data_IF_226165928164
#
_entry.id   IF_226165928164
#
_cell.length_a   1.000
_cell.length_b   1.000
_cell.length_c   1.000
_cell.angle_alpha   90.00
_cell.angle_beta   90.00
_cell.angle_gamma   90.00
#
_symmetry.space_group_name_H-M   'P 1'
#
loop_
_entity.id
_entity.type
_entity.pdbx_description
1 polymer ?
#
# COMPACT_ATOMS: atom_id res chain seq x y z
N UNK A 1 18.07 0.30 9.68
CA UNK A 1 16.70 -0.90 9.58
C UNK A 1 17.38 -2.05 8.61
N UNK A 2 17.15 -2.91 9.38
CA UNK A 2 17.83 -4.84 8.40
C UNK A 2 16.56 -4.58 7.36
N UNK A 3 16.59 -4.68 6.08
CA UNK A 3 15.90 -5.13 4.99
C UNK A 3 15.01 -6.06 5.62
N UNK A 4 13.78 -6.01 4.78
CA UNK A 4 12.74 -7.01 5.21
C UNK A 4 12.67 -7.95 4.51
N UNK A 5 13.70 -9.37 4.95
CA UNK A 5 14.12 -10.68 4.45
C UNK A 5 12.84 -10.79 3.62
N UNK A 6 12.71 -10.92 1.87
CA UNK A 6 11.90 -12.01 1.37
C UNK A 6 11.93 -13.16 1.23
N UNK A 7 11.01 -13.35 1.80
CA UNK A 7 10.64 -15.25 1.90
C UNK A 7 11.33 -15.84 0.62
N UNK A 8 12.51 -16.09 -0.01
CA UNK A 8 12.68 -16.08 -1.20
C UNK A 8 13.23 -17.92 -1.00
N UNK A 9 12.86 -18.97 -1.89
CA UNK A 9 13.78 -20.16 -1.96
C UNK A 9 15.13 -19.87 -1.75
N UNK A 10 15.63 -21.03 -0.77
CA UNK A 10 17.18 -20.99 -0.60
C UNK A 10 18.01 -20.96 -1.43
N UNK A 11 17.91 -21.24 -2.69
CA UNK A 11 18.86 -20.50 -4.21
C UNK A 11 18.24 -19.15 -4.14
N UNK A 12 17.44 -18.27 -3.94
CA UNK A 12 17.47 -17.21 -4.22
C UNK A 12 17.46 -16.11 -2.89
N UNK A 13 18.00 -16.50 -2.18
CA UNK A 13 18.94 -16.23 -1.08
C UNK A 13 19.58 -15.49 -0.64
N UNK A 14 20.75 -16.35 -1.12
CA UNK A 14 21.77 -16.10 -1.80
C UNK A 14 21.89 -14.59 -2.51
N UNK A 15 21.39 -14.95 -3.45
CA UNK A 15 21.14 -13.84 -4.87
C UNK A 15 21.16 -12.70 -4.21
N UNK A 16 19.86 -12.93 -3.29
CA UNK A 16 19.31 -11.36 -2.35
C UNK A 16 20.60 -10.77 -1.92
N UNK A 17 20.88 -11.88 -0.91
CA UNK A 17 22.07 -11.09 0.03
C UNK A 17 23.10 -10.47 -0.92
N UNK A 18 24.05 -11.69 -1.62
CA UNK A 18 25.65 -11.00 -2.22
C UNK A 18 25.09 -10.39 -3.38
N UNK A 19 24.24 -10.47 -3.84
CA UNK A 19 23.92 -9.42 -5.44
C UNK A 19 22.56 -8.62 -5.35
N UNK A 20 21.92 -8.32 -4.44
CA UNK A 20 20.60 -8.05 -4.12
C UNK A 20 19.88 -7.90 -5.43
N UNK A 21 18.77 -7.05 -6.18
CA UNK A 21 17.61 -7.21 -6.89
C UNK A 21 18.49 -7.91 -8.51
N UNK A 22 19.62 -7.25 -8.57
CA UNK A 22 20.63 -7.33 -9.93
C UNK A 22 20.62 -9.10 -9.71
N UNK A 23 20.85 -9.75 -8.56
CA UNK A 23 20.91 -11.16 -8.78
C UNK A 23 20.10 -12.37 -9.11
N UNK A 24 18.77 -11.46 -8.14
CA UNK A 24 17.36 -12.00 -8.80
C UNK A 24 17.00 -12.04 -10.29
N UNK A 25 17.08 -11.28 -10.69
CA UNK A 25 16.56 -10.67 -11.74
C UNK A 25 17.50 -11.47 -13.09
N UNK A 26 19.04 -11.54 -12.64
CA UNK A 26 20.12 -11.36 -14.05
C UNK A 26 20.04 -11.31 -15.05
N UNK A 27 20.55 -11.67 -16.07
CA UNK A 27 20.33 -11.38 -17.45
C UNK A 27 18.87 -10.69 -17.97
N UNK A 28 17.88 -10.93 -17.04
CA UNK A 28 16.83 -10.96 -18.05
C UNK A 28 16.26 -9.15 -18.15
N UNK A 29 15.45 -8.95 -19.07
CA UNK A 29 15.18 -7.42 -19.08
C UNK A 29 13.64 -7.60 -18.16
N UNK A 30 13.31 -6.00 -17.56
CA UNK A 30 12.73 -5.74 -16.84
C UNK A 30 11.48 -4.76 -17.82
N UNK A 31 10.29 -5.34 -17.83
CA UNK A 31 9.50 -5.28 -18.82
C UNK A 31 8.44 -3.54 -17.82
N UNK A 32 8.17 -4.13 -16.53
CA UNK A 32 7.79 -3.25 -15.80
C UNK A 32 8.09 -3.66 -14.44
N UNK A 33 8.07 -1.94 -13.28
CA UNK A 33 8.38 -2.24 -12.22
C UNK A 33 7.07 -1.16 -11.37
N UNK A 34 6.35 -2.20 -10.72
CA UNK A 34 5.49 -1.49 -9.51
C UNK A 34 6.12 -1.48 -7.96
N UNK A 35 5.76 -0.04 -7.52
CA UNK A 35 6.18 -0.10 -5.96
C UNK A 35 5.39 1.14 -5.37
N UNK A 36 5.28 0.54 -4.16
CA UNK A 36 4.75 2.14 -3.33
C UNK A 36 6.03 1.80 -1.94
N UNK A 37 6.89 3.04 -1.93
CA UNK A 37 7.94 3.39 -1.01
C UNK A 37 7.09 3.61 -0.20
N UNK A 38 7.79 3.86 1.16
CA UNK A 38 7.13 4.31 2.41
C UNK A 38 6.87 5.94 2.54
N UNK A 39 5.20 5.68 2.67
CA UNK A 39 4.95 7.70 2.34
C UNK A 39 4.65 8.24 3.70
N UNK A 40 5.58 7.33 5.10
CA UNK A 40 5.09 7.81 6.66
C UNK A 40 5.57 9.93 6.55
N UNK A 41 6.04 10.09 5.78
CA UNK A 41 6.40 11.53 6.02
C UNK A 41 5.42 12.31 5.39
N UNK A 42 4.30 12.04 4.27
CA UNK A 42 3.79 12.49 3.96
C UNK A 42 2.13 12.45 3.94
N UNK A 43 2.06 11.31 5.14
CA UNK A 43 0.74 11.21 5.91
C UNK A 43 0.02 12.06 6.39
N UNK A 44 -1.01 12.24 6.87
CA UNK A 44 -1.43 13.21 7.87
C UNK A 44 -1.23 12.69 9.06
N UNK A 45 -1.06 10.99 9.47
CA UNK A 45 -0.89 10.87 10.81
C UNK A 45 0.74 11.22 10.75
N UNK A 46 1.37 11.17 9.95
CA UNK A 46 2.81 11.29 9.63
C UNK A 46 3.43 12.63 10.29
N UNK A 47 2.62 13.47 9.43
CA UNK A 47 2.48 15.10 9.76
C UNK A 47 2.42 15.24 10.80
N UNK A 48 1.20 14.69 11.59
CA UNK A 48 0.59 15.30 12.87
C UNK A 48 1.83 14.90 14.15
N UNK A 49 2.74 13.92 13.46
CA UNK A 49 3.71 13.56 14.66
C UNK A 49 5.02 13.73 14.63
N UNK A 50 5.46 15.07 13.41
CA UNK A 50 6.69 15.69 13.14
C UNK A 50 6.53 16.89 13.90
N UNK A 51 7.30 17.01 14.73
CA UNK A 51 7.51 18.55 15.57
C UNK A 51 8.44 19.37 14.65
N UNK A 52 8.96 18.65 13.77
CA UNK A 52 10.25 19.88 13.13
C UNK A 52 9.57 20.38 11.61
N UNK A 53 8.62 20.63 11.16
CA UNK A 53 7.84 20.12 9.78
C UNK A 53 9.00 19.98 8.84
N UNK A 54 9.16 18.36 8.63
CA UNK A 54 9.69 17.21 8.28
C UNK A 54 11.04 18.06 7.52
N UNK A 55 11.46 18.72 7.92
CA UNK A 55 12.98 19.62 7.33
C UNK A 55 14.15 18.48 7.26
N UNK A 56 14.77 17.47 8.28
CA UNK A 56 15.51 16.57 8.21
C UNK A 56 15.05 14.94 8.31
N UNK A 57 14.14 14.81 7.96
CA UNK A 57 13.62 13.44 8.07
C UNK A 57 13.80 12.82 6.63
N UNK A 58 15.09 11.90 6.99
CA UNK A 58 14.82 10.85 5.57
C UNK A 58 13.92 10.19 4.99
N UNK A 59 12.74 9.82 5.45
CA UNK A 59 11.57 9.25 4.80
C UNK A 59 11.35 10.44 4.05
N UNK A 60 11.29 11.67 3.33
CA UNK A 60 11.01 12.64 2.75
C UNK A 60 11.55 11.87 0.95
N UNK A 61 12.98 11.18 1.24
CA UNK A 61 13.91 11.20 0.27
C UNK A 61 13.50 9.38 -0.50
N UNK A 62 12.63 9.01 0.41
CA UNK A 62 12.36 7.12 0.27
C UNK A 62 12.04 7.12 -1.25
N UNK A 63 11.58 7.80 -1.99
CA UNK A 63 10.97 7.66 -3.61
C UNK A 63 12.22 7.84 -4.57
N UNK A 64 13.74 8.22 -3.84
CA UNK A 64 14.27 8.42 -4.62
C UNK A 64 15.23 6.43 -4.80
N UNK A 65 14.87 6.02 -3.55
CA UNK A 65 15.27 4.59 -3.52
C UNK A 65 14.14 3.75 -5.04
N UNK A 66 13.11 4.07 -5.26
CA UNK A 66 12.91 4.14 -6.23
C UNK A 66 13.07 3.87 -7.59
N UNK A 67 13.00 5.95 -7.53
CA UNK A 67 13.80 6.25 -8.77
C UNK A 67 15.20 5.44 -9.22
N UNK A 68 15.80 5.09 -7.93
CA UNK A 68 17.24 4.36 -8.68
C UNK A 68 16.99 3.37 -8.60
N UNK A 69 16.08 2.05 -8.51
CA UNK A 69 15.67 1.28 -8.97
C UNK A 69 15.17 1.40 -10.52
N UNK A 70 14.24 2.11 -10.68
CA UNK A 70 13.79 2.16 -12.14
C UNK A 70 14.53 2.50 -12.79
N UNK A 71 15.95 3.45 -12.74
CA UNK A 71 16.66 3.70 -13.59
C UNK A 71 17.96 2.64 -13.88
N UNK A 72 18.40 1.81 -12.33
CA UNK A 72 19.23 0.75 -12.46
C UNK A 72 18.35 -0.53 -13.61
N UNK A 73 16.79 -0.16 -13.95
CA UNK A 73 16.47 -1.74 -14.62
C UNK A 73 16.17 -1.51 -15.63
N UNK A 74 15.82 0.20 -16.32
CA UNK A 74 15.28 0.71 -17.06
C UNK A 74 14.32 -0.15 -17.93
N UNK A 75 13.10 -0.19 -16.76
CA UNK A 75 11.66 -0.92 -17.50
C UNK A 75 10.93 -0.07 -18.83
N UNK A 76 10.16 -0.37 -19.16
CA UNK A 76 9.54 0.50 -20.25
C UNK A 76 8.20 1.04 -19.80
N UNK A 77 8.17 0.81 -18.39
CA UNK A 77 6.79 1.30 -18.00
C UNK A 77 7.11 0.85 -15.99
N UNK A 78 6.76 1.63 -15.30
CA UNK A 78 6.34 1.80 -14.14
C UNK A 78 5.19 2.40 -13.74
N UNK A 79 5.16 1.81 -12.04
CA UNK A 79 3.91 2.18 -11.37
C UNK A 79 4.43 2.47 -10.20
N UNK A 80 3.94 4.15 -9.51
CA UNK A 80 4.54 4.30 -8.44
C UNK A 80 3.48 4.90 -7.43
N UNK A 81 3.29 3.65 -6.50
CA UNK A 81 1.68 4.20 -5.64
C UNK A 81 2.20 4.71 -4.11
N UNK A 82 1.56 5.90 -3.69
CA UNK A 82 1.66 6.61 -2.76
C UNK A 82 0.28 6.96 -2.46
N UNK A 83 0.63 8.10 -1.03
CA UNK A 83 -0.81 8.28 -0.32
C UNK A 83 -1.12 9.93 -1.15
N UNK A 84 -2.47 10.53 -0.97
CA UNK A 84 -2.44 11.67 -1.76
C UNK A 84 -2.47 12.72 -1.34
N UNK A 85 -1.49 12.45 0.21
CA UNK A 85 -1.29 13.96 1.00
C UNK A 85 0.33 13.88 0.18
N UNK A 86 0.73 13.24 -0.52
CA UNK A 86 2.32 13.61 -1.33
C UNK A 86 1.89 14.52 -2.41
N UNK A 87 0.71 14.98 -3.26
CA UNK A 87 0.13 16.29 -3.70
C UNK A 87 0.68 17.63 -3.12
N UNK A 88 0.34 17.48 -1.28
CA UNK A 88 0.28 18.89 -0.66
C UNK A 88 1.70 19.06 0.07
N UNK A 89 2.97 17.90 -0.09
CA UNK A 89 3.68 17.69 0.78
C UNK A 89 4.93 18.81 0.18
N UNK A 90 5.56 19.47 1.02
CA UNK A 90 6.62 20.81 0.52
C UNK A 90 7.22 20.61 1.38
N UNK A 91 8.26 19.88 1.72
CA UNK A 91 9.40 20.09 2.58
C UNK A 91 10.15 20.99 2.41
N UNK A 92 11.01 21.51 2.99
CA UNK A 92 11.72 22.38 3.01
C UNK A 92 11.90 23.72 1.79
N UNK A 93 10.43 23.78 1.62
CA UNK A 93 9.75 24.56 0.33
C UNK A 93 9.38 24.27 -0.98
N UNK A 94 10.18 23.26 -1.27
CA UNK A 94 9.91 22.56 -2.47
C UNK A 94 8.80 21.38 -2.48
N UNK A 95 7.76 21.28 -3.44
CA UNK A 95 6.34 20.61 -3.70
C UNK A 95 7.28 19.07 -3.87
N UNK A 96 6.84 17.90 -3.14
CA UNK A 96 7.47 16.30 -3.53
C UNK A 96 7.16 16.60 -4.63
N UNK A 97 5.92 16.59 -5.20
CA UNK A 97 5.93 16.46 -6.48
C UNK A 97 6.32 16.84 -7.72
N UNK A 98 7.20 18.07 -7.47
CA UNK A 98 8.24 18.60 -8.34
C UNK A 98 9.49 17.99 -8.52
N UNK A 99 9.66 17.36 -7.20
CA UNK A 99 10.73 16.68 -6.87
C UNK A 99 10.74 15.18 -7.52
N UNK A 100 9.75 14.55 -7.35
CA UNK A 100 9.75 13.19 -8.45
C UNK A 100 9.45 13.38 -10.01
N UNK A 101 8.82 14.67 -9.97
CA UNK A 101 8.95 14.92 -12.26
C UNK A 101 10.06 14.87 -12.36
N UNK A 102 10.87 15.87 -11.50
CA UNK A 102 12.18 16.06 -11.80
C UNK A 102 13.16 14.72 -11.97
N UNK A 103 13.16 13.76 -10.76
CA UNK A 103 13.92 12.83 -10.75
C UNK A 103 13.65 11.60 -11.75
N UNK A 104 12.25 11.49 -12.22
CA UNK A 104 12.23 10.78 -13.30
C UNK A 104 12.35 10.85 -14.63
N UNK A 105 11.96 12.51 -14.58
CA UNK A 105 12.60 13.17 -15.63
C UNK A 105 14.33 12.95 -16.31
N UNK A 106 14.89 13.35 -15.74
CA UNK A 106 16.14 13.08 -15.47
C UNK A 106 16.94 11.70 -15.98
N UNK A 107 16.02 10.67 -15.28
CA UNK A 107 16.47 9.47 -15.57
C UNK A 107 15.93 8.93 -16.90
N UNK A 108 15.17 9.89 -18.06
CA UNK A 108 14.55 9.20 -18.58
C UNK A 108 13.34 8.78 -19.07
N UNK A 109 12.25 8.57 -17.77
CA UNK A 109 10.91 9.01 -18.05
C UNK A 109 9.66 10.36 -18.19
N UNK A 110 8.84 9.51 -18.77
CA UNK A 110 7.57 10.32 -19.00
C UNK A 110 6.75 10.42 -17.80
N UNK A 111 5.97 11.11 -16.91
CA UNK A 111 5.46 10.98 -16.33
C UNK A 111 4.23 11.82 -16.06
N UNK A 112 2.89 12.66 -15.66
CA UNK A 112 2.50 13.56 -15.58
C UNK A 112 2.70 14.41 -14.71
N UNK A 113 2.56 16.00 -15.39
CA UNK A 113 3.20 16.92 -14.94
C UNK A 113 2.51 17.12 -13.00
N UNK A 114 3.11 17.74 -12.64
CA UNK A 114 2.73 17.98 -11.15
C UNK A 114 1.21 18.57 -11.07
N UNK A 115 1.00 19.76 -11.70
CA UNK A 115 -0.32 20.08 -11.60
C UNK A 115 -1.45 18.87 -11.82
N UNK A 116 -1.63 18.14 -12.88
CA UNK A 116 -2.22 16.86 -13.48
C UNK A 116 -2.32 15.50 -12.20
N UNK A 117 -1.49 15.51 -11.44
CA UNK A 117 -1.28 14.39 -10.94
C UNK A 117 -2.53 13.99 -9.91
N UNK A 118 -3.04 15.62 -9.57
CA UNK A 118 -4.11 15.33 -8.71
C UNK A 118 -5.48 14.15 -9.38
N UNK A 119 -5.60 13.86 -10.76
CA UNK A 119 -6.36 13.68 -11.51
C UNK A 119 -6.03 12.04 -11.82
N UNK A 120 -4.95 11.61 -11.06
CA UNK A 120 -4.36 10.20 -11.06
C UNK A 120 -4.60 9.59 -9.37
N UNK A 121 -5.61 10.29 -8.67
CA UNK A 121 -6.15 9.88 -7.55
C UNK A 121 -6.96 8.65 -7.63
N UNK A 122 -6.92 7.53 -6.97
CA UNK A 122 -7.92 6.49 -7.50
C UNK A 122 -8.46 6.05 -6.12
N UNK A 123 -9.77 6.16 -6.04
CA UNK A 123 -10.43 5.45 -4.66
C UNK A 123 -10.54 3.81 -4.94
N UNK A 124 -10.43 2.91 -4.08
CA UNK A 124 -10.12 1.41 -4.12
C UNK A 124 -11.83 0.91 -4.37
N UNK A 125 -12.43 2.10 -3.86
CA UNK A 125 -14.02 1.34 -3.79
C UNK A 125 -14.71 2.02 -5.48
N UNK A 126 -14.09 2.67 -6.15
CA UNK A 126 -14.61 2.95 -7.68
C UNK A 126 -13.94 1.21 -8.69
N UNK A 127 -13.37 0.72 -7.84
CA UNK A 127 -13.11 -0.39 -8.39
C UNK A 127 -13.79 -1.83 -8.10
N UNK A 128 -14.80 -1.76 -6.95
CA UNK A 128 -15.33 -2.90 -6.34
C UNK A 128 -14.72 -3.07 -5.43
N UNK A 129 -13.56 -2.68 -5.04
CA UNK A 129 -13.27 -3.38 -3.50
C UNK A 129 -13.99 -2.36 -2.33
N UNK A 130 -14.27 -3.34 -1.46
CA UNK A 130 -15.39 -2.29 -0.09
C UNK A 130 -14.51 -1.57 0.94
N UNK A 131 -13.32 -0.47 0.37
CA UNK A 131 -12.80 0.24 0.96
C UNK A 131 -12.57 1.78 0.03
N UNK A 132 -13.01 2.29 1.53
CA UNK A 132 -12.35 4.08 0.82
C UNK A 132 -11.22 4.09 1.06
N UNK A 133 -9.94 3.46 0.05
CA UNK A 133 -8.96 3.88 0.35
C UNK A 133 -8.60 4.92 -1.03
N UNK A 134 -7.51 6.03 -0.34
CA UNK A 134 -7.39 6.53 -2.04
C UNK A 134 -5.79 6.48 -2.07
N UNK A 135 -5.36 6.39 -3.36
CA UNK A 135 -3.62 6.00 -3.60
C UNK A 135 -3.73 7.57 -4.53
N UNK A 136 -2.66 7.45 -4.68
CA UNK A 136 -2.24 8.41 -6.05
C UNK A 136 -1.11 7.51 -6.42
N UNK A 137 -1.70 7.27 -7.67
CA UNK A 137 -1.12 6.43 -8.89
C UNK A 137 0.03 6.95 -9.79
N UNK A 138 1.15 6.97 -9.78
CA UNK A 138 1.95 7.57 -11.10
C UNK A 138 2.40 6.75 -12.11
N UNK A 139 1.88 6.92 -13.26
CA UNK A 139 2.27 5.96 -14.34
C UNK A 139 3.85 6.53 -14.90
N UNK A 140 4.64 5.88 -14.89
CA UNK A 140 5.91 6.31 -15.83
C UNK A 140 6.49 5.52 -17.21
N UNK A 141 6.85 6.25 -17.93
CA UNK A 141 7.62 5.53 -19.33
C UNK A 141 8.04 6.05 -20.27
N UNK A 142 9.16 5.04 -20.64
CA UNK A 142 10.34 5.11 -21.00
C UNK A 142 10.54 6.19 -22.24
N UNK A 143 10.68 7.31 -22.64
CA UNK A 143 10.56 8.22 -23.05
C UNK A 143 11.03 7.86 -24.62
N UNK A 144 11.94 6.28 -24.45
CA UNK A 144 11.99 6.07 -26.23
C UNK A 144 11.21 5.18 -26.32
N UNK A 145 9.97 4.65 -25.89
CA UNK A 145 9.15 3.72 -26.11
C UNK A 145 7.85 4.61 -26.53
N UNK A 146 7.36 3.94 -27.71
CA UNK A 146 5.82 4.41 -28.66
C UNK A 146 4.90 4.18 -27.79
N UNK A 147 4.25 4.59 -26.27
CA UNK A 147 3.42 3.70 -25.07
C UNK A 147 2.87 5.85 -25.25
N UNK A 148 1.82 5.71 -25.34
CA UNK A 148 1.50 6.93 -24.76
C UNK A 148 0.51 6.98 -23.11
N UNK A 149 1.25 7.93 -22.43
CA UNK A 149 0.86 8.04 -21.04
C UNK A 149 -1.00 7.55 -20.76
N UNK A 150 -0.89 9.09 -21.58
CA UNK A 150 -2.62 9.01 -21.22
C UNK A 150 -3.74 8.18 -21.92
N UNK A 151 -3.35 6.94 -22.83
CA UNK A 151 -4.36 5.99 -23.35
C UNK A 151 -4.00 4.98 -21.84
N UNK A 152 -3.24 4.78 -21.30
CA UNK A 152 -3.08 4.52 -19.82
C UNK A 152 -3.94 4.72 -18.84
N UNK A 153 -3.83 5.94 -18.75
CA UNK A 153 -4.80 6.28 -17.51
C UNK A 153 -6.30 5.94 -18.16
N UNK A 154 -6.40 6.31 -19.00
CA UNK A 154 -8.06 6.20 -19.79
C UNK A 154 -8.09 4.76 -19.47
N UNK A 155 -6.94 3.65 -19.95
CA UNK A 155 -7.39 2.51 -19.50
C UNK A 155 -7.86 1.91 -18.34
N UNK A 156 -7.10 2.73 -17.05
CA UNK A 156 -7.43 2.63 -15.89
C UNK A 156 -8.83 3.47 -15.48
N UNK A 157 -9.19 4.23 -16.12
CA UNK A 157 -10.44 5.26 -15.62
C UNK A 157 -11.67 4.12 -16.57
N UNK A 158 -11.90 3.73 -17.15
CA UNK A 158 -12.28 2.82 -17.80
C UNK A 158 -12.92 1.27 -17.07
N UNK A 159 -11.74 0.95 -16.17
CA UNK A 159 -12.24 -0.35 -15.14
C UNK A 159 -13.21 0.25 -13.99
N UNK A 160 -12.86 1.78 -13.90
CA UNK A 160 -14.28 1.83 -12.87
C UNK A 160 -15.32 1.36 -12.80
N UNK A 161 -15.98 0.97 -11.87
CA UNK A 161 -17.65 1.02 -11.74
C UNK A 161 -18.49 1.50 -11.14
N UNK A 162 -19.27 1.47 -11.45
CA UNK A 162 -20.62 2.49 -10.64
C UNK A 162 -21.24 1.64 -9.56
N UNK A 163 -21.37 0.11 -9.55
CA UNK A 163 -21.31 -0.98 -8.72
C UNK A 163 -20.31 -0.82 -7.15
N UNK A 164 -20.40 -0.12 -6.10
CA UNK A 164 -20.25 0.44 -4.83
C UNK A 164 -20.17 -1.46 -4.23
N UNK A 165 -19.82 -1.89 -4.23
CA UNK A 165 -19.56 -3.02 -3.29
C UNK A 165 -19.16 -2.23 -1.55
N UNK A 166 -19.94 -3.15 -0.06
CA UNK A 166 -19.75 -2.98 0.67
C UNK A 166 -19.21 -4.16 1.62
N UNK A 167 -18.97 -3.35 2.64
CA UNK A 167 -18.24 -5.14 3.75
C UNK A 167 -19.10 -5.97 3.56
N UNK A 168 -20.51 -5.90 3.68
CA UNK A 168 -21.49 -7.08 3.88
C UNK A 168 -21.45 -7.83 2.65
N UNK A 169 -21.06 -7.34 1.60
CA UNK A 169 -21.31 -8.14 0.29
C UNK A 169 -20.11 -8.95 0.42
N UNK A 170 -18.58 -8.66 0.71
CA UNK A 170 -17.27 -9.62 0.92
C UNK A 170 -17.41 -10.88 1.95
N UNK A 171 -18.05 -10.04 3.13
CA UNK A 171 -18.15 -10.80 4.34
C UNK A 171 -19.30 -11.94 4.22
N UNK A 172 -20.66 -11.79 3.47
CA UNK A 172 -21.31 -12.80 3.15
C UNK A 172 -20.57 -14.31 2.73
N UNK A 173 -21.24 -15.22 3.45
CA UNK A 173 -21.14 -16.45 3.09
C UNK A 173 -19.84 -17.27 4.02
N UNK A 174 -18.98 -16.35 4.66
CA UNK A 174 -17.64 -16.39 5.31
C UNK A 174 -18.24 -16.91 6.85
N UNK A 175 -17.89 -18.14 7.08
CA UNK A 175 -18.27 -18.88 8.35
C UNK A 175 -18.00 -17.89 9.25
N UNK A 176 -18.98 -17.98 10.44
CA UNK A 176 -18.47 -16.88 11.59
C UNK A 176 -17.76 -17.80 12.80
N UNK A 177 -16.89 -16.89 13.23
CA UNK A 177 -16.48 -18.11 14.22
C UNK A 177 -17.38 -17.58 15.25
N UNK A 178 -17.09 -18.59 16.54
CA UNK A 178 -17.67 -18.23 17.80
C UNK A 178 -16.84 -18.15 18.94
N UNK A 179 -16.61 -17.27 20.09
CA UNK A 179 -15.53 -17.13 20.83
C UNK A 179 -15.73 -18.79 21.84
N UNK A 180 -14.42 -19.05 22.21
CA UNK A 180 -14.48 -20.17 23.17
C UNK A 180 -14.26 -19.63 24.50
N UNK A 181 -14.87 -19.93 25.66
CA UNK A 181 -14.96 -19.50 27.07
C UNK A 181 -13.38 -19.75 27.91
N UNK A 182 -12.83 -20.47 27.04
CA UNK A 182 -11.28 -19.90 28.00
C UNK A 182 -10.12 -20.43 26.15
N UNK A 183 -9.61 -19.49 26.21
CA UNK A 183 -8.16 -19.66 24.99
C UNK A 183 -7.66 -21.15 25.12
N UNK A 184 -7.04 -21.92 24.03
CA UNK A 184 -6.46 -22.68 23.88
C UNK A 184 -5.11 -23.10 23.18
N UNK A 185 -4.26 -23.91 23.20
CA UNK A 185 -3.34 -23.88 22.82
C UNK A 185 -3.15 -25.03 21.15
N UNK A 186 -3.58 -24.26 19.75
CA UNK A 186 -3.11 -25.50 19.58
C UNK A 186 -2.08 -24.65 18.27
N UNK A 187 -1.07 -26.08 17.72
CA UNK A 187 0.19 -26.13 17.20
C UNK A 187 0.96 -24.82 17.54
N UNK A 188 1.25 -24.54 18.78
CA UNK A 188 2.00 -23.48 19.84
C UNK A 188 1.01 -22.39 19.50
N UNK A 189 0.26 -21.66 18.93
CA UNK A 189 -0.43 -20.76 19.06
C UNK A 189 -1.95 -20.58 20.10
N UNK A 190 -2.15 -19.64 20.88
CA UNK A 190 -2.99 -19.38 21.20
C UNK A 190 -4.34 -19.18 20.55
N UNK A 191 -5.65 -20.05 20.34
CA UNK A 191 -6.77 -19.71 19.53
C UNK A 191 -8.16 -19.82 20.61
N UNK A 192 -8.49 -18.69 20.40
CA UNK A 192 -9.74 -17.78 21.00
C UNK A 192 -11.25 -18.44 20.43
N UNK A 193 -11.12 -18.44 19.55
CA UNK A 193 -12.32 -18.82 18.41
C UNK A 193 -12.55 -19.90 17.76
N UNK A 194 -13.92 -20.81 17.73
CA UNK A 194 -13.30 -21.76 16.55
C UNK A 194 -14.59 -21.73 15.35
N UNK A 195 -14.21 -22.02 14.24
CA UNK A 195 -15.29 -22.09 13.36
C UNK A 195 -16.94 -22.48 13.80
N UNK A 196 -18.23 -21.67 13.44
CA UNK A 196 -19.18 -22.36 13.87
C UNK A 196 -19.33 -24.03 12.81
N UNK A 197 -18.79 -23.72 11.43
CA UNK A 197 -19.20 -24.75 10.60
C UNK A 197 -17.58 -25.64 10.55
N UNK A 198 -17.73 -26.20 10.40
CA UNK A 198 -16.39 -27.46 9.97
C UNK A 198 -16.36 -27.21 8.45
N UNK A 199 -17.92 -27.07 7.71
CA UNK A 199 -17.55 -27.69 6.10
C UNK A 199 -17.02 -26.67 5.27
N UNK A 200 -16.31 -25.48 5.89
CA UNK A 200 -15.98 -24.63 4.52
C UNK A 200 -14.68 -24.89 4.61
N UNK A 201 -13.68 -25.16 3.44
CA UNK A 201 -12.03 -24.51 3.89
C UNK A 201 -11.87 -23.89 3.44
N UNK A 202 -11.84 -22.52 4.01
CA UNK A 202 -11.13 -21.75 3.96
C UNK A 202 -9.79 -21.43 4.08
N UNK A 203 -8.96 -21.09 3.33
CA UNK A 203 -7.42 -20.79 3.47
C UNK A 203 -7.34 -19.62 3.98
N UNK A 204 -6.39 -19.56 5.32
CA UNK A 204 -6.17 -18.48 6.14
C UNK A 204 -7.59 -17.59 6.79
N UNK A 205 -8.46 -18.44 6.67
CA UNK A 205 -9.84 -17.79 8.24
C UNK A 205 -9.59 -18.13 9.15
N UNK A 206 -8.37 -17.50 9.55
CA UNK A 206 -8.01 -18.05 11.01
C UNK A 206 -8.09 -16.62 11.96
N UNK A 207 -9.03 -16.62 13.04
CA UNK A 207 -9.39 -15.68 14.21
C UNK A 207 -7.79 -15.14 14.43
N UNK A 208 -7.42 -13.77 14.65
CA UNK A 208 -6.46 -13.33 15.53
C UNK A 208 -6.80 -13.42 17.15
N UNK A 209 -5.70 -14.30 17.93
CA UNK A 209 -5.47 -13.62 19.47
C UNK A 209 -5.60 -12.40 19.80
N UNK A 210 -6.72 -11.55 20.28
CA UNK A 210 -6.09 -10.37 21.02
C UNK A 210 -5.90 -11.27 22.67
N UNK A 211 -4.61 -9.68 22.84
CA UNK A 211 -4.69 -9.69 24.29
C UNK A 211 -5.74 -8.75 25.59
N UNK A 212 -6.29 -8.93 26.23
CA UNK A 212 -7.24 -8.08 27.58
C UNK A 212 -7.52 -6.91 26.63
N UNK A 213 -6.21 -6.45 26.72
CA UNK A 213 -6.18 -4.79 25.89
C UNK A 213 -6.69 -4.43 24.92
N UNK A 214 -6.82 -5.40 23.82
CA UNK A 214 -7.25 -5.06 22.58
C UNK A 214 -8.77 -5.63 22.73
N UNK A 215 -9.55 -6.41 23.14
CA UNK A 215 -10.46 -6.84 23.78
C UNK A 215 -11.30 -5.37 24.54
N UNK A 216 -10.58 -4.83 25.27
CA UNK A 216 -11.48 -3.93 26.17
C UNK A 216 -11.82 -2.73 25.41
N UNK A 217 -10.38 -2.62 23.88
CA UNK A 217 -10.55 -1.28 23.19
C UNK A 217 -11.20 -1.63 22.25
N UNK A 218 -11.58 -2.75 21.59
CA UNK A 218 -13.08 -3.70 20.94
C UNK A 218 -14.35 -3.30 21.37
N UNK A 219 -14.46 -3.74 22.81
CA UNK A 219 -15.65 -3.40 23.39
C UNK A 219 -15.75 -2.11 23.62
N UNK A 220 -15.16 -1.35 24.01
CA UNK A 220 -15.75 0.37 23.85
C UNK A 220 -15.72 0.98 22.47
N UNK A 221 -15.46 0.40 21.86
CA UNK A 221 -15.77 0.87 20.26
C UNK A 221 -17.49 0.39 19.84
N UNK A 222 -17.54 -1.08 20.68
CA UNK A 222 -18.62 -1.86 19.84
C UNK A 222 -19.65 -1.29 20.49
N UNK A 223 -19.91 -0.74 21.97
CA UNK A 223 -20.65 0.23 22.52
C UNK A 223 -20.71 1.39 22.23
N UNK A 224 -19.87 1.94 21.48
CA UNK A 224 -19.94 3.27 20.93
C UNK A 224 -20.74 3.47 19.76
N UNK A 225 -20.56 2.26 18.65
CA UNK A 225 -21.15 2.30 17.58
C UNK A 225 -22.82 1.87 17.66
N UNK A 226 -22.82 0.97 18.99
CA UNK A 226 -23.98 0.45 19.09
C UNK A 226 -25.35 2.00 19.53
N UNK A 227 -24.37 2.53 20.34
CA UNK A 227 -25.11 4.20 21.32
C UNK A 227 -25.41 5.54 19.98
N UNK A 228 -24.59 4.76 18.63
CA UNK A 228 -25.28 5.88 17.65
C UNK A 228 -24.35 7.14 17.57
N UNK A 229 -23.45 7.04 18.32
CA UNK A 229 -22.39 8.27 18.23
C UNK A 229 -20.82 8.27 17.82
N UNK A 230 -20.99 9.15 17.20
CA UNK A 230 -19.49 8.91 15.83
C UNK A 230 -18.48 8.27 16.82
N UNK A 231 -17.67 7.71 15.86
CA UNK A 231 -16.47 7.54 16.36
C UNK A 231 -15.62 8.45 16.54
N UNK A 232 -14.89 8.93 17.06
CA UNK A 232 -13.32 9.87 16.99
C UNK A 232 -12.83 9.80 15.83
N UNK A 233 -12.43 10.74 14.84
CA UNK A 233 -12.28 10.52 13.86
C UNK A 233 -10.60 10.37 13.81
N UNK A 234 -10.12 10.29 14.81
CA UNK A 234 -8.36 10.69 15.57
C UNK A 234 -8.20 9.03 15.77
N UNK A 235 -7.90 8.60 15.45
CA UNK A 235 -6.57 7.22 16.12
C UNK A 235 -5.24 6.95 15.11
#
# INVERSE_FOLDING_TARGET
RKETKLTYSKTNHDAVIEKGLKGIVGERSVDLIIGGPPCQAYSIAGRAQDKNSMKDDYRNFLFESFVKVVDEFKPKLFVFENVPGMLSAEPGGVKVTERVFKAFDEIGYQISIPESLKNNVYSANDFEVPQKRKRLIIVGVDKTQDINLNEIYKYIDKQKSSNKKVVKDVLFGLPKFVPLRNSIKENGKNVSHRLKDNNNVLTKHEPRFHNDRDINIFGKWVAKSMNQKPLPEKI
#
